data_IF_030046049551
#
_entry.id   IF_030046049551
#
_cell.length_a   1.000
_cell.length_b   1.000
_cell.length_c   1.000
_cell.angle_alpha   90.00
_cell.angle_beta   90.00
_cell.angle_gamma   90.00
#
_symmetry.space_group_name_H-M   'P 1'
#
loop_
_entity.id
_entity.type
_entity.pdbx_description
1 polymer ?
#
# COMPACT_ATOMS: atom_id res chain seq x y z
N UNK A 1 0.13 -12.66 -24.65
CA UNK A 1 0.30 -13.03 -23.45
C UNK A 1 1.57 -14.60 -24.13
N UNK A 2 2.11 -14.83 -23.12
CA UNK A 2 3.54 -15.49 -23.01
C UNK A 2 2.99 -17.13 -22.69
N UNK A 3 3.83 -18.02 -22.33
CA UNK A 3 3.46 -19.21 -22.07
C UNK A 3 4.34 -18.68 -20.48
N UNK A 4 3.72 -19.01 -19.24
CA UNK A 4 4.62 -19.09 -18.25
C UNK A 4 5.61 -20.17 -17.79
N UNK A 5 5.62 -20.94 -18.36
CA UNK A 5 6.41 -22.46 -18.86
C UNK A 5 7.61 -22.49 -19.46
N UNK A 6 7.04 -21.81 -20.60
CA UNK A 6 8.91 -21.37 -21.81
C UNK A 6 9.08 -20.46 -22.18
N UNK A 7 8.17 -19.30 -21.90
CA UNK A 7 7.92 -18.20 -22.24
C UNK A 7 7.65 -18.03 -23.87
N UNK A 8 7.14 -19.07 -24.26
CA UNK A 8 6.79 -19.22 -25.93
C UNK A 8 5.59 -18.20 -26.56
N UNK A 9 5.92 -17.01 -27.29
CA UNK A 9 4.54 -16.34 -27.71
C UNK A 9 3.39 -17.24 -28.45
N UNK A 10 3.63 -19.11 -28.76
CA UNK A 10 3.20 -19.82 -29.66
C UNK A 10 1.78 -19.98 -28.17
N UNK A 11 0.65 -19.52 -28.07
CA UNK A 11 -0.23 -19.83 -27.50
C UNK A 11 -1.54 -19.58 -28.29
N UNK A 12 -2.39 -20.85 -27.75
CA UNK A 12 -3.81 -20.86 -27.84
C UNK A 12 -5.00 -21.03 -27.02
N UNK A 13 -5.90 -20.04 -27.37
CA UNK A 13 -6.95 -19.99 -26.08
C UNK A 13 -7.80 -21.42 -26.25
N UNK A 14 -8.48 -21.71 -25.29
CA UNK A 14 -9.17 -23.15 -24.79
C UNK A 14 -10.74 -23.02 -24.77
N UNK A 15 -11.27 -22.84 -25.14
CA UNK A 15 -12.95 -22.54 -25.19
C UNK A 15 -14.09 -23.05 -23.35
N UNK A 16 -12.92 -23.85 -22.66
CA UNK A 16 -12.86 -23.92 -21.24
C UNK A 16 -12.45 -23.29 -20.46
N UNK A 17 -13.21 -22.52 -19.16
CA UNK A 17 -12.83 -21.63 -18.33
C UNK A 17 -12.48 -22.71 -16.63
N UNK A 18 -11.81 -22.25 -16.01
CA UNK A 18 -12.04 -22.46 -14.55
C UNK A 18 -13.24 -22.32 -13.72
N UNK A 19 -12.61 -23.08 -13.11
CA UNK A 19 -14.29 -22.63 -11.99
C UNK A 19 -14.42 -21.33 -11.28
N UNK A 20 -13.49 -20.56 -11.17
CA UNK A 20 -13.50 -19.22 -10.98
C UNK A 20 -13.56 -18.54 -12.19
N UNK A 21 -13.74 -18.78 -13.32
CA UNK A 21 -14.19 -18.63 -14.52
C UNK A 21 -12.93 -17.62 -15.12
N UNK A 22 -11.79 -17.90 -14.85
CA UNK A 22 -10.79 -17.77 -15.39
C UNK A 22 -10.64 -18.21 -17.03
N UNK A 23 -10.22 -17.63 -18.27
CA UNK A 23 -9.79 -18.60 -19.72
C UNK A 23 -8.76 -19.24 -19.06
N UNK A 24 -8.88 -20.43 -20.10
CA UNK A 24 -8.01 -21.13 -20.17
C UNK A 24 -7.11 -21.42 -21.52
N UNK A 25 -5.64 -21.16 -21.22
CA UNK A 25 -4.68 -21.37 -22.78
C UNK A 25 -3.92 -22.55 -22.64
N UNK A 26 -3.63 -22.82 -24.14
CA UNK A 26 -2.60 -24.09 -23.86
C UNK A 26 -1.33 -23.52 -25.04
N UNK A 27 -0.15 -23.78 -24.61
CA UNK A 27 0.97 -23.47 -25.66
C UNK A 27 1.31 -24.61 -26.22
N UNK A 28 1.17 -23.99 -27.59
CA UNK A 28 1.77 -24.84 -28.56
C UNK A 28 3.55 -25.43 -28.89
N UNK A 29 3.75 -24.74 -27.86
CA UNK A 29 5.48 -25.56 -28.00
C UNK A 29 5.87 -26.39 -26.57
N UNK A 30 5.27 -26.68 -25.48
CA UNK A 30 5.57 -26.80 -24.54
C UNK A 30 4.18 -27.50 -24.38
N UNK A 31 3.24 -27.76 -25.53
CA UNK A 31 2.05 -28.70 -24.67
C UNK A 31 0.88 -28.08 -23.11
N UNK A 32 1.53 -27.68 -22.10
CA UNK A 32 1.02 -27.21 -20.94
C UNK A 32 -0.57 -26.46 -21.13
N UNK A 33 -1.37 -26.59 -20.18
CA UNK A 33 -2.51 -25.65 -19.70
C UNK A 33 -1.72 -24.79 -18.97
N UNK A 34 -2.43 -23.16 -19.40
CA UNK A 34 -2.49 -22.38 -18.33
C UNK A 34 -3.27 -21.81 -18.06
N UNK A 35 -3.70 -20.50 -17.30
CA UNK A 35 -4.62 -19.26 -17.18
C UNK A 35 -3.75 -18.29 -16.72
N UNK A 36 -4.50 -16.95 -16.57
CA UNK A 36 -3.91 -15.73 -16.31
C UNK A 36 -2.81 -15.35 -15.01
N UNK A 37 -3.84 -16.47 -13.82
CA UNK A 37 -3.48 -16.81 -12.51
C UNK A 37 -1.54 -17.70 -12.22
N UNK A 38 -1.78 -18.25 -13.57
CA UNK A 38 -0.50 -19.63 -13.69
C UNK A 38 0.74 -18.81 -13.19
N UNK A 39 1.73 -19.49 -12.45
CA UNK A 39 2.74 -18.80 -12.39
C UNK A 39 2.82 -17.30 -11.23
N UNK A 40 1.80 -16.90 -10.32
CA UNK A 40 1.52 -15.94 -9.64
C UNK A 40 1.31 -16.39 -8.67
N UNK A 41 1.46 -15.61 -7.41
CA UNK A 41 1.10 -15.75 -6.18
C UNK A 41 -0.82 -16.23 -5.77
N UNK A 42 -1.31 -15.74 -6.60
CA UNK A 42 -2.73 -16.42 -7.17
C UNK A 42 -3.01 -17.71 -7.23
N UNK A 43 -2.29 -18.36 -7.50
CA UNK A 43 -2.59 -19.58 -8.17
C UNK A 43 -2.87 -20.29 -7.41
N UNK A 44 -3.67 -21.67 -7.64
CA UNK A 44 -4.60 -22.62 -6.61
C UNK A 44 -5.02 -21.99 -5.37
N UNK A 45 -5.42 -20.40 -5.35
CA UNK A 45 -6.10 -19.94 -4.48
C UNK A 45 -8.17 -20.14 -5.27
N UNK A 46 -8.63 -20.47 -4.01
CA UNK A 46 -10.21 -20.79 -4.60
C UNK A 46 -10.70 -19.62 -4.73
N UNK A 47 -10.62 -18.74 -4.02
CA UNK A 47 -11.67 -17.11 -4.05
C UNK A 47 -11.00 -16.42 -5.51
N UNK A 48 -11.43 -15.87 -6.20
CA UNK A 48 -11.20 -14.69 -7.35
C UNK A 48 -9.85 -13.76 -6.97
N UNK A 49 -9.30 -13.09 -7.83
CA UNK A 49 -8.20 -12.18 -7.23
C UNK A 49 -9.18 -10.70 -6.75
N UNK A 50 -10.30 -10.83 -7.97
CA UNK A 50 -10.41 -9.10 -7.17
C UNK A 50 -11.52 -9.21 -6.13
N UNK A 51 -11.59 -10.57 -5.99
CA UNK A 51 -12.82 -10.20 -4.27
C UNK A 51 -11.51 -9.89 -3.00
N UNK A 52 -10.13 -11.28 -3.41
CA UNK A 52 -8.98 -10.87 -2.72
C UNK A 52 -8.60 -9.30 -2.35
N UNK A 53 -8.52 -8.24 -3.78
CA UNK A 53 -8.34 -7.55 -3.79
C UNK A 53 -9.37 -6.35 -2.97
N UNK A 54 -10.33 -6.55 -3.46
CA UNK A 54 -11.46 -6.15 -2.69
C UNK A 54 -11.63 -6.04 -0.90
N UNK A 55 -11.10 -7.10 -0.74
CA UNK A 55 -10.92 -7.67 0.41
C UNK A 55 -10.16 -6.67 1.54
N UNK A 56 -8.88 -7.13 0.73
CA UNK A 56 -7.57 -5.83 1.04
C UNK A 56 -7.89 -4.69 1.13
N UNK A 57 -8.59 -4.06 0.12
CA UNK A 57 -8.89 -2.52 0.14
C UNK A 57 -9.79 -2.20 1.31
N UNK A 58 -10.61 -3.00 1.63
CA UNK A 58 -11.53 -2.90 2.68
C UNK A 58 -10.99 -2.84 3.84
N UNK A 59 -10.02 -3.61 4.23
CA UNK A 59 -8.61 -3.41 5.54
C UNK A 59 -8.49 -2.25 5.79
N UNK A 60 -7.19 -1.79 4.54
CA UNK A 60 -6.69 -0.65 4.40
C UNK A 60 -7.40 0.44 4.43
N UNK A 61 -8.56 0.41 2.99
CA UNK A 61 -8.51 1.90 2.93
C UNK A 61 -10.53 2.10 4.20
N UNK A 62 -10.65 1.36 4.48
CA UNK A 62 -12.04 1.51 4.82
C UNK A 62 -12.01 0.94 6.62
N UNK A 63 -11.24 0.79 7.17
CA UNK A 63 -11.22 0.27 8.75
C UNK A 63 -12.13 -0.68 9.35
N UNK A 64 -12.51 -1.29 8.08
CA UNK A 64 -12.80 -3.22 8.65
C UNK A 64 -12.16 -3.72 9.72
N UNK A 65 -12.05 -4.72 10.66
CA UNK A 65 -11.60 -5.72 11.19
C UNK A 65 -11.67 -6.47 10.35
N UNK A 66 -10.82 -8.04 10.35
CA UNK A 66 -10.89 -8.89 9.74
C UNK A 66 -12.35 -9.65 9.78
N UNK A 67 -13.03 -9.83 10.90
CA UNK A 67 -14.19 -10.32 10.74
C UNK A 67 -15.27 -9.80 10.29
N UNK A 68 -15.18 -8.23 10.32
CA UNK A 68 -15.83 -7.37 9.39
C UNK A 68 -16.12 -7.43 8.00
N UNK A 69 -14.93 -7.49 7.46
CA UNK A 69 -14.37 -8.68 6.05
C UNK A 69 -14.83 -9.23 5.77
N UNK A 70 -14.75 -10.19 6.70
CA UNK A 70 -15.25 -11.82 6.30
C UNK A 70 -16.93 -11.77 6.32
N UNK A 71 -17.51 -11.01 7.16
CA UNK A 71 -19.03 -11.13 7.57
C UNK A 71 -19.33 -9.74 6.08
N UNK A 72 -18.83 -8.68 5.75
CA UNK A 72 -19.30 -8.21 4.62
C UNK A 72 -19.18 -8.92 3.47
N UNK A 73 -18.00 -9.80 3.03
CA UNK A 73 -18.17 -10.91 1.85
C UNK A 73 -19.28 -12.05 2.58
N UNK A 74 -19.51 -12.59 3.46
CA UNK A 74 -20.48 -13.68 3.05
C UNK A 74 -21.93 -13.72 3.24
N UNK A 75 -22.54 -11.41 3.61
CA UNK A 75 -23.38 -11.63 2.76
C UNK A 75 -23.49 -10.95 1.15
N UNK A 76 -22.53 -11.44 0.87
CA UNK A 76 -22.09 -11.21 -1.32
C UNK A 76 -22.22 -12.71 -1.94
N UNK A 77 -22.56 -13.49 -0.80
CA UNK A 77 -22.42 -15.32 -1.29
C UNK A 77 -20.79 -15.42 -1.14
N UNK A 78 -19.64 -15.02 -0.68
CA UNK A 78 -18.35 -15.07 -0.50
C UNK A 78 -18.21 -15.78 1.17
N UNK A 79 -17.93 -17.21 0.94
CA UNK A 79 -17.76 -17.41 2.17
C UNK A 79 -16.09 -18.01 2.50
N UNK A 80 -15.40 -17.26 3.88
CA UNK A 80 -14.30 -17.37 4.01
C UNK A 80 -13.89 -16.40 5.60
N UNK A 81 -12.93 -17.27 6.31
CA UNK A 81 -13.28 -17.00 8.05
C UNK A 81 -12.52 -15.61 7.86
N UNK A 82 -11.99 -15.30 9.04
CA UNK A 82 -11.30 -14.07 9.66
C UNK A 82 -9.76 -14.56 9.35
N UNK A 83 -9.53 -15.22 9.78
CA UNK A 83 -8.07 -15.92 9.45
C UNK A 83 -7.47 -16.10 8.20
N UNK A 84 -8.62 -16.63 7.11
CA UNK A 84 -8.47 -16.23 5.71
C UNK A 84 -7.75 -14.96 5.09
N UNK A 85 -9.17 -14.03 5.84
CA UNK A 85 -8.53 -12.50 5.01
C UNK A 85 -6.98 -11.94 6.01
N UNK A 86 -6.64 -12.70 7.06
CA UNK A 86 -5.25 -12.23 7.45
C UNK A 86 -4.39 -12.70 6.45
N UNK A 87 -4.28 -14.10 6.48
CA UNK A 87 -3.90 -14.79 5.55
C UNK A 87 -3.54 -14.17 4.38
N UNK A 88 -4.51 -13.08 3.56
CA UNK A 88 -4.54 -12.20 2.46
C UNK A 88 -3.26 -11.40 2.53
N UNK A 89 -4.22 -10.81 4.06
CA UNK A 89 -2.93 -9.59 4.05
C UNK A 89 -1.50 -9.41 4.27
N UNK A 90 -1.38 -10.79 4.83
CA UNK A 90 0.15 -10.94 4.76
C UNK A 90 0.72 -11.55 3.56
N UNK A 91 0.31 -12.36 2.95
CA UNK A 91 0.48 -12.73 1.47
C UNK A 91 0.71 -11.89 0.05
N UNK A 92 -0.83 -11.12 0.31
CA UNK A 92 -0.87 -10.75 -1.22
C UNK A 92 -0.92 -9.11 -1.02
N UNK A 93 -0.94 -8.41 0.22
CA UNK A 93 -0.68 -7.48 0.09
C UNK A 93 0.24 -6.71 -0.27
N UNK A 94 1.58 -6.81 0.05
CA UNK A 94 2.91 -6.70 -0.53
C UNK A 94 2.79 -6.42 -2.39
N UNK A 95 2.11 -7.73 -3.05
CA UNK A 95 1.85 -7.70 -4.02
C UNK A 95 0.95 -6.39 -4.78
N UNK A 96 0.04 -5.93 -4.36
CA UNK A 96 -0.66 -4.49 -4.41
C UNK A 96 0.37 -3.22 -3.83
N UNK A 97 0.48 -3.32 -2.58
CA UNK A 97 1.33 -2.04 -2.74
C UNK A 97 2.72 -1.90 -3.08
N UNK A 98 3.51 -2.67 -3.32
CA UNK A 98 5.35 -2.84 -3.71
C UNK A 98 4.91 -2.38 -5.49
N UNK A 99 3.73 -2.22 -6.51
CA UNK A 99 3.84 -1.78 -7.65
C UNK A 99 2.82 -0.49 -7.64
N UNK A 100 2.02 0.14 -6.49
CA UNK A 100 1.96 1.48 -6.64
C UNK A 100 3.07 2.41 -5.81
N UNK A 101 3.88 1.57 -5.09
CA UNK A 101 5.00 2.87 -4.19
C UNK A 101 6.11 2.75 -5.34
N UNK A 102 6.39 1.65 -6.39
CA UNK A 102 7.15 2.06 -7.77
C UNK A 102 6.48 3.31 -8.53
N UNK A 103 5.49 3.03 -8.84
CA UNK A 103 4.88 4.24 -9.96
C UNK A 103 4.83 5.41 -9.65
N UNK A 104 5.26 5.85 -7.89
CA UNK A 104 5.39 7.14 -7.37
C UNK A 104 6.85 7.33 -7.69
N UNK A 105 7.93 6.79 -7.60
CA UNK A 105 8.90 6.74 -8.33
C UNK A 105 9.30 8.09 -8.35
N UNK A 106 10.00 9.31 -8.02
CA UNK A 106 10.46 10.53 -8.50
C UNK A 106 9.29 11.74 -8.82
N UNK A 107 8.13 11.48 -8.33
CA UNK A 107 6.82 12.31 -8.23
C UNK A 107 6.23 12.40 -6.65
N UNK A 108 7.70 13.38 -6.08
CA UNK A 108 7.35 14.29 -5.17
C UNK A 108 8.19 15.61 -4.83
N UNK A 109 7.45 16.45 -3.90
CA UNK A 109 8.17 17.56 -4.31
C UNK A 109 9.59 17.46 -3.53
N UNK A 110 9.98 18.95 -3.68
CA UNK A 110 11.60 19.21 -3.29
C UNK A 110 11.69 20.08 -1.40
N UNK A 111 10.10 19.96 -1.23
CA UNK A 111 10.25 19.92 0.24
C UNK A 111 9.73 18.89 1.06
N UNK A 112 10.37 18.66 1.68
CA UNK A 112 9.62 17.29 2.53
C UNK A 112 9.65 17.64 3.78
N UNK A 113 8.69 17.01 4.43
CA UNK A 113 7.70 17.44 6.04
C UNK A 113 7.92 15.73 6.57
N UNK A 114 9.02 15.86 7.40
CA UNK A 114 8.82 14.56 7.94
C UNK A 114 8.73 14.61 9.59
N UNK A 115 8.00 13.60 9.86
CA UNK A 115 7.75 13.75 11.93
C UNK A 115 7.61 12.02 11.88
N UNK A 116 7.67 11.69 13.33
CA UNK A 116 7.39 10.67 13.94
C UNK A 116 5.95 10.35 14.32
N UNK A 117 4.90 9.18 14.02
CA UNK A 117 4.45 9.12 15.49
C UNK A 117 4.93 7.61 16.19
N UNK A 118 4.20 7.32 17.31
CA UNK A 118 4.26 6.04 18.19
C UNK A 118 3.32 4.88 18.15
N UNK A 119 3.25 3.61 17.65
CA UNK A 119 2.17 2.78 17.62
C UNK A 119 3.13 2.06 18.85
N UNK A 120 2.08 0.97 19.40
CA UNK A 120 2.14 -0.21 19.97
C UNK A 120 2.30 -1.89 19.38
N UNK A 121 3.03 -2.18 19.45
CA UNK A 121 3.47 -3.57 18.84
C UNK A 121 3.62 -4.89 20.05
N UNK A 122 2.80 -5.48 20.35
CA UNK A 122 3.04 -6.67 21.57
C UNK A 122 3.58 -5.77 22.79
N UNK A 123 2.41 -4.70 23.36
CA UNK A 123 2.82 -3.69 24.29
C UNK A 123 4.51 -2.83 24.37
N UNK A 124 4.89 -3.24 23.67
CA UNK A 124 5.89 -2.17 23.02
C UNK A 124 6.00 -1.25 21.90
N UNK A 125 6.63 -0.22 22.38
CA UNK A 125 6.58 1.46 21.77
C UNK A 125 7.49 1.08 20.21
N UNK A 126 6.79 1.79 19.50
CA UNK A 126 7.34 1.50 18.28
C UNK A 126 7.50 3.02 17.21
N UNK A 127 8.13 3.50 16.57
CA UNK A 127 8.07 4.76 16.04
C UNK A 127 7.90 4.60 14.35
N UNK A 128 6.55 5.31 13.74
CA UNK A 128 6.58 5.60 12.86
C UNK A 128 6.96 6.43 12.18
N UNK A 129 8.25 6.85 11.29
CA UNK A 129 8.57 7.62 10.39
C UNK A 129 8.00 8.03 9.67
N UNK A 130 7.75 9.15 9.29
CA UNK A 130 6.92 9.40 7.87
C UNK A 130 7.44 11.01 7.27
N UNK A 131 7.21 10.89 6.10
CA UNK A 131 7.47 12.27 5.40
C UNK A 131 6.31 11.98 4.49
N UNK A 132 6.00 13.47 4.26
CA UNK A 132 5.21 14.20 2.59
C UNK A 132 5.56 15.39 2.06
N UNK A 133 5.69 15.45 0.93
CA UNK A 133 5.85 16.75 0.43
C UNK A 133 5.13 18.01 0.57
N UNK A 134 5.54 19.58 0.04
CA UNK A 134 4.79 20.57 -0.11
C UNK A 134 3.09 19.75 -0.19
N UNK A 135 2.99 19.86 -1.31
CA UNK A 135 1.62 18.96 -1.81
C UNK A 135 0.86 18.33 -0.55
N UNK A 136 1.56 17.27 0.05
CA UNK A 136 1.12 16.59 0.53
C UNK A 136 0.94 14.87 0.45
N UNK A 137 2.24 15.25 -0.89
CA UNK A 137 2.01 13.56 -1.31
C UNK A 137 3.21 12.95 -0.16
N UNK A 138 2.84 11.43 -0.66
CA UNK A 138 3.66 10.42 0.35
C UNK A 138 5.42 10.60 -0.07
N UNK A 139 6.19 10.65 0.85
CA UNK A 139 7.31 10.91 0.47
C UNK A 139 7.85 9.38 0.71
N UNK A 140 8.55 8.83 1.88
CA UNK A 140 7.93 7.47 2.40
C UNK A 140 7.84 7.56 3.90
N UNK A 141 7.25 6.85 3.99
CA UNK A 141 7.08 5.35 5.43
C UNK A 141 7.90 4.18 6.37
N UNK A 142 8.38 4.50 7.28
CA UNK A 142 9.18 3.46 7.77
C UNK A 142 8.40 3.30 9.11
N UNK A 143 8.37 2.22 10.10
CA UNK A 143 8.37 1.86 10.96
C UNK A 143 10.09 1.42 11.33
N UNK A 144 10.12 1.81 12.86
CA UNK A 144 11.33 1.47 13.54
C UNK A 144 11.15 0.82 14.68
N UNK A 145 11.95 0.08 15.73
CA UNK A 145 11.47 -0.38 16.86
C UNK A 145 12.60 0.95 18.09
N UNK A 146 12.94 2.06 17.79
CA UNK A 146 14.23 3.00 18.17
C UNK A 146 13.72 4.15 17.71
N UNK A 147 13.38 5.23 18.20
CA UNK A 147 13.53 6.43 18.17
C UNK A 147 14.81 7.27 18.13
N UNK A 148 15.70 6.78 17.35
CA UNK A 148 17.69 7.28 17.88
C UNK A 148 18.06 7.52 15.96
N UNK A 149 19.24 7.93 16.12
CA UNK A 149 19.82 8.12 14.99
C UNK A 149 19.85 7.31 14.20
N UNK A 150 19.78 6.09 14.14
CA UNK A 150 19.87 4.52 13.19
C UNK A 150 18.23 4.22 12.66
N UNK A 151 17.26 4.71 13.56
CA UNK A 151 16.02 4.62 13.11
C UNK A 151 15.57 5.82 11.76
N UNK A 152 16.24 7.14 12.18
CA UNK A 152 15.98 8.63 11.41
C UNK A 152 16.85 8.49 10.00
N UNK A 153 18.19 7.56 10.14
CA UNK A 153 19.35 7.62 9.18
C UNK A 153 18.16 6.22 8.15
N UNK A 154 17.93 5.16 9.30
CA UNK A 154 16.73 4.54 8.37
C UNK A 154 16.10 4.94 7.18
N UNK A 155 15.47 5.64 7.75
CA UNK A 155 14.10 6.44 7.10
C UNK A 155 14.70 7.01 5.82
N UNK A 156 15.71 8.38 6.37
CA UNK A 156 16.28 9.15 4.97
C UNK A 156 16.68 8.41 3.95
N UNK A 157 17.70 6.79 3.88
CA UNK A 157 17.94 6.15 3.30
C UNK A 157 17.34 5.23 2.47
N UNK A 158 15.77 5.20 3.16
CA UNK A 158 14.69 4.32 2.04
C UNK A 158 14.65 5.66 1.43
N UNK A 159 13.74 6.88 1.84
CA UNK A 159 13.15 7.76 0.91
C UNK A 159 13.97 7.83 0.00
N UNK A 160 15.38 8.39 0.55
CA UNK A 160 16.25 8.69 -1.52
C UNK A 160 16.19 7.44 -2.43
N UNK A 161 16.44 6.68 -1.69
CA UNK A 161 16.18 5.07 -2.71
C UNK A 161 15.54 5.40 -3.54
N UNK A 162 14.13 5.67 -2.98
CA UNK A 162 12.83 5.80 -3.93
C UNK A 162 12.72 6.84 -5.07
N UNK A 163 13.69 8.06 -4.31
CA UNK A 163 13.41 9.21 -5.18
C UNK A 163 15.26 9.54 -5.98
N UNK A 164 15.25 9.95 -7.18
CA UNK A 164 16.16 10.04 -7.98
C UNK A 164 17.10 11.34 -7.03
N UNK A 165 16.33 12.75 -7.00
CA UNK A 165 16.79 13.74 -6.23
C UNK A 165 16.56 13.76 -4.69
N UNK A 166 17.92 14.53 -4.13
CA UNK A 166 17.53 14.90 -2.66
C UNK A 166 16.04 15.86 -2.52
N UNK A 167 16.06 16.29 -1.07
CA UNK A 167 15.06 17.37 -1.46
C UNK A 167 16.15 19.05 -1.03
N UNK A 168 15.72 19.69 -1.37
CA UNK A 168 15.79 21.05 -1.67
C UNK A 168 16.19 21.65 0.21
N UNK A 169 14.81 20.99 0.54
CA UNK A 169 14.42 21.22 1.96
C UNK A 169 14.01 20.60 2.95
N UNK A 170 14.15 19.95 4.17
CA UNK A 170 13.49 19.26 4.95
C UNK A 170 13.03 20.25 6.09
N UNK A 171 11.60 19.45 6.41
CA UNK A 171 11.06 20.27 7.89
C UNK A 171 10.65 19.18 9.05
N UNK A 172 11.24 19.24 10.04
CA UNK A 172 10.88 18.28 10.89
C UNK A 172 10.54 19.12 12.06
N UNK A 173 9.76 18.68 13.63
CA UNK A 173 9.81 18.79 14.89
C UNK A 173 11.36 19.11 15.67
N UNK A 174 12.58 18.88 15.34
CA UNK A 174 13.36 19.09 15.60
C UNK A 174 14.08 18.20 16.79
N UNK A 175 13.84 16.93 16.86
CA UNK A 175 14.36 15.43 17.20
C UNK A 175 16.19 16.11 16.86
N UNK A 176 16.60 15.68 17.77
CA UNK A 176 18.44 15.76 18.10
C UNK A 176 18.73 14.71 16.48
N UNK A 177 18.66 13.84 16.11
CA UNK A 177 18.58 12.57 15.38
C UNK A 177 18.73 13.70 13.92
N UNK A 178 17.75 14.44 13.96
CA UNK A 178 17.40 14.98 12.39
C UNK A 178 18.61 15.55 11.57
N UNK A 179 19.06 16.76 12.53
CA UNK A 179 20.17 17.52 11.56
C UNK A 179 21.29 16.28 11.20
N UNK A 180 21.66 15.64 11.71
CA UNK A 180 22.64 14.82 11.59
C UNK A 180 22.12 13.62 10.42
N UNK A 181 21.19 12.83 10.81
CA UNK A 181 21.10 12.12 10.01
C UNK A 181 20.18 12.55 8.33
N UNK A 182 20.40 13.54 8.35
CA UNK A 182 19.66 15.02 6.75
C UNK A 182 21.10 15.18 6.04
N UNK A 183 22.30 15.33 6.82
CA UNK A 183 23.70 15.48 6.15
C UNK A 183 23.98 14.59 5.49
N UNK A 184 23.84 13.30 6.47
CA UNK A 184 24.74 12.58 6.11
C UNK A 184 24.16 11.34 5.57
N UNK A 185 22.39 11.20 4.78
CA UNK A 185 21.62 10.90 4.50
C UNK A 185 21.28 11.91 2.83
N UNK A 186 20.84 12.59 3.17
CA UNK A 186 20.71 13.78 1.94
C UNK A 186 21.88 15.00 1.59
N UNK A 187 23.05 14.72 2.07
CA UNK A 187 23.77 15.81 1.38
C UNK A 187 23.80 17.06 2.23
N UNK A 188 24.98 17.52 2.04
CA UNK A 188 25.17 19.06 2.83
C UNK A 188 24.64 20.14 2.01
N UNK A 189 23.68 19.73 1.18
CA UNK A 189 22.85 20.79 -0.19
C UNK A 189 21.16 20.96 0.63
N UNK A 190 21.09 20.22 1.43
CA UNK A 190 19.75 20.11 1.72
C UNK A 190 19.73 21.00 3.00
N UNK A 191 18.43 22.09 3.16
CA UNK A 191 18.33 22.74 4.02
C UNK A 191 17.47 22.10 4.99
N UNK A 192 17.92 22.34 6.44
CA UNK A 192 17.01 21.43 7.79
C UNK A 192 16.14 22.59 8.44
N UNK A 193 14.98 22.46 8.17
CA UNK A 193 14.05 23.85 9.03
C UNK A 193 13.78 22.96 10.10
N UNK A 194 13.34 23.57 11.50
CA UNK A 194 12.86 23.12 12.42
C UNK A 194 11.54 23.71 12.98
N UNK A 195 10.27 23.38 12.70
CA UNK A 195 9.28 23.52 12.57
C UNK A 195 7.94 23.20 13.92
N UNK A 196 7.35 24.14 14.73
CA UNK A 196 6.93 23.88 15.81
C UNK A 196 5.51 22.67 15.29
N UNK A 197 5.64 21.73 16.12
CA UNK A 197 4.40 20.37 16.08
C UNK A 197 3.04 21.29 15.40
N UNK A 198 2.75 21.83 15.93
CA UNK A 198 1.21 22.45 15.33
C UNK A 198 0.78 23.27 14.23
N UNK A 199 1.89 23.53 13.30
CA UNK A 199 2.08 23.95 12.43
C UNK A 199 2.70 22.73 11.19
N UNK A 200 2.61 21.46 11.62
CA UNK A 200 3.07 20.21 10.67
C UNK A 200 1.63 19.27 10.51
N UNK A 201 1.78 20.07 8.70
CA UNK A 201 0.52 18.74 8.09
C UNK A 201 0.90 17.92 8.10
N UNK A 202 1.89 16.73 8.46
CA UNK A 202 2.28 15.93 8.93
C UNK A 202 1.60 14.93 9.92
N UNK A 203 1.20 15.70 10.97
CA UNK A 203 0.54 15.40 11.57
C UNK A 203 -0.91 15.03 11.85
N UNK A 204 -1.53 16.20 10.72
CA UNK A 204 -2.96 15.33 10.47
C UNK A 204 -2.95 14.59 9.56
N UNK A 205 -1.72 14.47 8.77
CA UNK A 205 -1.49 12.87 8.17
C UNK A 205 -1.60 11.32 9.00
N UNK A 206 -1.26 11.72 10.35
CA UNK A 206 -1.03 10.79 11.05
C UNK A 206 -2.40 9.97 11.63
N UNK A 207 -3.07 10.94 11.58
CA UNK A 207 -4.51 11.26 12.16
C UNK A 207 -5.33 9.40 11.05
N UNK A 208 -4.67 9.12 9.71
CA UNK A 208 -5.23 8.04 8.90
C UNK A 208 -4.63 6.54 9.55
N UNK A 209 -3.62 6.69 10.16
CA UNK A 209 -2.91 5.71 10.84
C UNK A 209 -3.55 5.61 12.12
N UNK A 210 -3.91 6.16 12.76
CA UNK A 210 -4.49 6.18 14.55
C UNK A 210 -5.90 5.81 14.23
N UNK A 211 -6.41 5.86 13.45
CA UNK A 211 -7.75 5.93 13.05
C UNK A 211 -7.83 4.23 12.68
N UNK A 212 -7.05 3.81 11.93
CA UNK A 212 -7.17 2.43 12.09
C UNK A 212 -6.43 1.31 13.37
N UNK A 213 -5.45 1.77 13.88
CA UNK A 213 -4.67 1.51 14.90
C UNK A 213 -5.78 1.62 16.23
N UNK A 214 -6.26 2.46 16.77
CA UNK A 214 -7.12 2.07 17.91
C UNK A 214 -8.75 1.11 17.50
N UNK A 215 -8.96 1.02 16.34
CA UNK A 215 -10.09 0.11 16.56
C UNK A 215 -9.32 -1.43 16.59
N UNK A 216 -8.66 -1.49 16.32
CA UNK A 216 -7.82 -2.89 16.09
C UNK A 216 -6.80 -3.53 17.42
N UNK A 217 -6.71 -2.48 18.26
CA UNK A 217 -6.32 -2.99 19.70
C UNK A 217 -4.96 -3.05 19.13
N UNK A 218 -4.10 -2.52 18.36
CA UNK A 218 -2.98 -2.72 18.40
C UNK A 218 -2.10 -4.01 17.31
N UNK A 219 -0.88 -3.91 17.04
CA UNK A 219 -0.84 -4.95 16.36
C UNK A 219 0.31 -6.34 17.33
N UNK A 220 0.00 -7.25 16.64
CA UNK A 220 1.12 -8.59 17.54
C UNK A 220 1.92 -8.54 16.86
N UNK A 221 2.30 -8.21 15.71
CA UNK A 221 4.11 -8.23 15.57
C UNK A 221 4.30 -7.41 14.28
N UNK A 222 5.63 -7.12 14.61
CA UNK A 222 6.15 -5.91 13.72
C UNK A 222 5.99 -5.75 12.47
N UNK A 223 6.42 -7.19 11.56
CA UNK A 223 6.13 -7.10 10.21
C UNK A 223 5.02 -7.00 9.56
N UNK A 224 4.21 -7.65 10.91
CA UNK A 224 2.17 -6.95 10.23
C UNK A 224 1.81 -5.77 10.29
N UNK A 225 3.10 -4.52 11.51
CA UNK A 225 2.19 -3.59 11.67
C UNK A 225 2.93 -2.73 10.37
N UNK A 226 4.49 -3.01 9.99
CA UNK A 226 5.13 -2.54 8.88
C UNK A 226 4.41 -2.67 7.48
N UNK A 227 3.99 -4.03 7.40
CA UNK A 227 3.36 -4.25 5.68
C UNK A 227 2.07 -3.35 5.81
N UNK A 228 0.88 -3.23 7.04
CA UNK A 228 0.02 -2.41 7.33
C UNK A 228 -0.02 -0.67 6.55
N UNK A 229 0.80 -0.75 7.44
CA UNK A 229 1.18 0.58 7.71
C UNK A 229 1.94 1.63 5.99
N UNK A 230 2.65 0.88 5.79
CA UNK A 230 2.74 0.69 4.72
C UNK A 230 1.80 1.26 3.51
N UNK A 231 1.05 -0.41 3.39
CA UNK A 231 0.16 -0.50 2.62
C UNK A 231 -1.14 1.03 2.79
N UNK A 232 -1.21 1.34 3.63
CA UNK A 232 -2.68 2.19 3.91
C UNK A 232 -1.92 3.83 3.49
N UNK A 233 -0.66 3.88 4.19
CA UNK A 233 -0.01 4.98 3.18
C UNK A 233 -0.12 5.07 1.48
N UNK A 234 0.42 3.98 1.28
CA UNK A 234 0.75 4.09 -0.60
C UNK A 234 -0.55 3.71 -0.49
N UNK A 235 -1.67 3.03 -0.45
CA UNK A 235 -3.20 3.15 -1.13
C UNK A 235 -3.91 4.61 -0.64
N UNK A 236 -3.54 5.13 0.15
CA UNK A 236 -3.92 6.33 0.34
C UNK A 236 -3.51 7.23 -0.61
N UNK A 237 -2.44 7.42 -0.21
CA UNK A 237 -1.65 8.62 -1.68
C UNK A 237 -1.89 7.94 -2.91
N UNK A 238 -2.38 6.62 -3.28
CA UNK A 238 -2.95 6.50 -4.88
C UNK A 238 -3.97 6.82 -4.92
N UNK A 239 -5.04 6.72 -3.96
CA UNK A 239 -6.51 6.83 -4.15
C UNK A 239 -6.35 8.66 -3.47
N UNK A 240 -5.55 9.35 -3.43
CA UNK A 240 -6.53 10.75 -3.25
C UNK A 240 -6.31 11.76 -4.08
N UNK A 241 -7.58 11.98 -4.49
CA UNK A 241 -7.65 13.20 -5.59
C UNK A 241 -6.94 14.22 -5.46
N UNK A 242 -5.81 14.64 -6.66
CA UNK A 242 -5.45 15.57 -6.80
C UNK A 242 -5.39 17.08 -7.19
N UNK A 243 -7.33 16.81 -7.98
CA UNK A 243 -8.02 18.65 -7.68
C UNK A 243 -9.28 17.94 -7.56
N UNK A 244 -10.05 19.15 -7.03
CA UNK A 244 -11.55 18.79 -7.27
C UNK A 244 -12.59 18.27 -8.17
N UNK A 245 -11.78 18.40 -9.46
CA UNK A 245 -12.53 17.73 -10.70
C UNK A 245 -11.92 16.68 -10.42
N UNK A 246 -11.07 15.60 -9.83
CA UNK A 246 -10.60 14.16 -9.63
C UNK A 246 -11.37 13.45 -8.72
N UNK A 247 -11.98 14.09 -8.17
CA UNK A 247 -13.54 13.72 -7.02
C UNK A 247 -14.50 14.15 -8.08
N UNK A 248 -15.13 14.63 -8.96
CA UNK A 248 -16.13 13.93 -10.15
C UNK A 248 -15.68 12.79 -10.56
N UNK A 249 -15.21 13.07 -11.55
CA UNK A 249 -15.09 11.62 -11.99
C UNK A 249 -14.23 10.17 -11.33
N UNK A 250 -14.21 10.13 -10.53
CA UNK A 250 -14.54 8.88 -9.78
C UNK A 250 -15.74 8.93 -9.26
N UNK A 251 -16.98 9.64 -9.27
CA UNK A 251 -18.01 9.32 -9.11
C UNK A 251 -18.80 8.96 -9.88
N UNK A 252 -18.47 9.43 -11.06
CA UNK A 252 -18.88 8.88 -12.36
C UNK A 252 -18.65 7.68 -13.11
N UNK A 253 -17.48 7.10 -13.09
CA UNK A 253 -16.84 5.83 -13.34
C UNK A 253 -17.81 4.91 -12.65
N UNK A 254 -18.17 5.04 -11.26
CA UNK A 254 -19.32 4.37 -10.36
C UNK A 254 -19.94 3.61 -10.82
N UNK A 255 -21.19 5.09 -11.48
CA UNK A 255 -22.41 4.95 -12.05
C UNK A 255 -22.66 4.37 -13.26
N UNK A 256 -21.48 4.19 -13.79
CA UNK A 256 -21.46 3.68 -15.75
C UNK A 256 -21.15 2.33 -15.50
N UNK A 257 -20.68 2.09 -14.45
CA UNK A 257 -20.19 0.38 -14.15
C UNK A 257 -21.38 -0.65 -13.69
N UNK A 258 -21.79 0.24 -12.89
CA UNK A 258 -22.92 -0.26 -11.90
C UNK A 258 -24.34 -0.29 -13.06
N UNK A 259 -24.70 0.10 -13.91
CA UNK A 259 -25.78 0.72 -14.44
C UNK A 259 -25.67 -0.47 -15.84
N UNK A 260 -24.49 -0.73 -16.33
CA UNK A 260 -23.76 -2.15 -17.35
C UNK A 260 -24.32 -3.30 -16.95
N UNK A 261 -24.21 -3.89 -15.45
CA UNK A 261 -24.76 -4.79 -14.74
C UNK A 261 -26.25 -5.40 -14.53
N UNK A 262 -27.01 -4.13 -15.37
CA UNK A 262 -28.38 -4.35 -14.98
C UNK A 262 -28.98 -4.56 -15.77
N UNK A 263 -28.86 -4.74 -17.15
CA UNK A 263 -28.84 -5.05 -18.27
C UNK A 263 -29.03 -6.49 -18.64
N UNK A 264 -28.46 -7.16 -18.20
CA UNK A 264 -27.90 -8.72 -18.54
C UNK A 264 -28.67 -9.65 -17.93
N UNK A 265 -30.01 -9.42 -17.74
CA UNK A 265 -30.75 -10.58 -17.48
C UNK A 265 -31.81 -11.15 -18.73
#
# INVERSE_FOLDING_TARGET
>A
MNCPHCHSTRVSPLQRKTNLGYNMHRCKQCRRTFNERTDTPFNFVEVPTDIIFQALLCRVRYKLSYRDVAEFFLLRGFQFTHETVRFWEERFLPHFTEPIRRKRKGKVGKVWLVDETYLRIKGVWCYLYRGIDEDGNLVDVRLSKTRDMAGTKAFFAQAIGLHEDAPDKVATDGLAAYPRAIEEELGQETEHEVRPCTANPVEQSHRRIKHRYYPILGFGEFEAAQRFCRAVDEVGNFLRPRSRMAEFVWCDVDKSSVTRRQTLN
#
